data_IF_471535658444
#
_entry.id   IF_471535658444
#
_cell.length_a   1.000
_cell.length_b   1.000
_cell.length_c   1.000
_cell.angle_alpha   90.00
_cell.angle_beta   90.00
_cell.angle_gamma   90.00
#
_symmetry.space_group_name_H-M   'P 1'
#
loop_
_entity.id
_entity.type
_entity.pdbx_description
1 polymer ?
#
# COMPACT_ATOMS: atom_id res chain seq x y z
N UNK A 1 -3.40 1.46 -34.23
CA UNK A 1 -4.13 2.54 -33.47
C UNK A 1 -3.03 1.95 -31.79
N UNK A 2 -2.11 2.57 -31.71
CA UNK A 2 -1.47 2.11 -30.22
C UNK A 2 -2.26 2.15 -29.04
N UNK A 3 -3.12 1.39 -28.21
CA UNK A 3 -3.21 0.75 -27.37
C UNK A 3 -2.80 1.11 -25.92
N UNK A 4 -3.14 2.63 -25.99
CA UNK A 4 -2.13 2.96 -24.50
C UNK A 4 -2.14 1.98 -23.74
N UNK A 5 -0.77 1.78 -22.88
CA UNK A 5 -1.15 0.39 -21.97
C UNK A 5 -1.20 1.22 -21.00
N UNK A 6 -1.87 0.17 -19.98
CA UNK A 6 -2.80 0.65 -18.59
C UNK A 6 -1.31 1.23 -17.48
N UNK A 7 -2.08 2.46 -17.38
CA UNK A 7 -0.69 2.64 -16.04
C UNK A 7 -1.59 2.94 -14.72
N UNK A 8 -0.77 2.78 -13.94
CA UNK A 8 -1.51 2.85 -12.25
C UNK A 8 -0.57 4.02 -11.76
N UNK A 9 -1.19 5.15 -11.03
CA UNK A 9 -0.31 6.22 -10.27
C UNK A 9 -0.44 5.49 -8.64
N UNK A 10 0.52 4.89 -7.78
CA UNK A 10 -0.03 4.45 -7.12
C UNK A 10 0.76 5.66 -5.64
N UNK A 11 0.33 6.03 -4.74
CA UNK A 11 0.25 7.33 -4.15
C UNK A 11 0.80 6.68 -2.71
N UNK A 12 2.21 6.96 -2.61
CA UNK A 12 2.76 6.19 -1.18
C UNK A 12 3.84 4.94 -1.51
N UNK A 13 5.12 4.82 -1.38
CA UNK A 13 6.32 3.99 -1.37
C UNK A 13 6.80 3.29 -0.69
N UNK A 14 5.58 3.20 0.69
CA UNK A 14 6.36 2.14 2.07
C UNK A 14 5.65 0.84 1.31
N UNK A 15 5.36 -0.62 2.47
CA UNK A 15 5.27 -1.82 2.59
C UNK A 15 3.74 -2.07 1.45
N UNK A 16 2.63 -1.68 1.18
CA UNK A 16 1.31 -1.43 0.50
C UNK A 16 1.60 -0.95 -0.67
N UNK A 17 2.44 0.01 -1.31
CA UNK A 17 2.32 0.37 -2.51
C UNK A 17 3.47 -0.34 -2.66
N UNK A 18 4.63 -0.37 -2.61
CA UNK A 18 6.11 -1.08 -2.86
C UNK A 18 5.64 -2.64 -3.50
N UNK A 19 4.67 -3.07 -2.55
CA UNK A 19 4.29 -4.75 -2.38
C UNK A 19 3.35 -4.78 -4.20
N UNK A 20 2.39 -3.16 -4.17
CA UNK A 20 1.63 -3.08 -5.34
C UNK A 20 2.47 -3.39 -6.64
N UNK A 21 3.39 -2.40 -6.30
CA UNK A 21 4.28 -2.05 -7.35
C UNK A 21 5.32 -3.37 -8.25
N UNK A 22 5.26 -4.31 -6.80
CA UNK A 22 6.16 -5.63 -7.15
C UNK A 22 5.03 -6.60 -8.00
N UNK A 23 3.94 -6.59 -7.86
CA UNK A 23 2.64 -7.35 -8.00
C UNK A 23 2.50 -6.78 -9.71
N UNK A 24 2.33 -5.19 -9.70
CA UNK A 24 2.08 -4.98 -11.29
C UNK A 24 3.07 -4.91 -12.41
N UNK A 25 4.33 -4.89 -11.77
CA UNK A 25 5.76 -5.22 -12.30
C UNK A 25 5.48 -6.21 -12.63
N UNK A 26 5.32 -7.73 -12.33
CA UNK A 26 5.17 -9.04 -12.46
C UNK A 26 4.39 -9.39 -13.63
N UNK A 27 3.54 -8.54 -13.78
CA UNK A 27 1.76 -8.75 -14.61
C UNK A 27 2.36 -7.63 -15.83
N UNK A 28 3.13 -6.94 -16.09
CA UNK A 28 3.56 -6.09 -17.16
C UNK A 28 2.62 -4.91 -17.00
N UNK A 29 2.12 -4.44 -16.15
CA UNK A 29 1.46 -3.52 -15.98
C UNK A 29 2.15 -2.04 -15.84
N UNK A 30 2.41 -0.64 -16.66
CA UNK A 30 2.80 0.31 -16.27
C UNK A 30 2.03 0.66 -15.20
N UNK A 31 3.54 1.82 -14.03
CA UNK A 31 3.30 2.10 -12.66
C UNK A 31 4.36 3.46 -12.36
N UNK A 32 3.75 4.65 -11.57
CA UNK A 32 4.70 5.14 -11.02
C UNK A 32 3.94 4.99 -9.57
N UNK A 33 5.01 5.30 -8.39
CA UNK A 33 5.17 5.65 -6.87
C UNK A 33 5.73 6.80 -7.12
N UNK A 34 4.65 7.55 -6.08
CA UNK A 34 4.76 9.27 -5.37
C UNK A 34 4.99 8.95 -4.09
N UNK A 35 6.31 8.83 -4.04
CA UNK A 35 6.56 8.95 -2.33
C UNK A 35 7.04 10.11 -1.70
N UNK A 36 5.97 10.67 -0.78
CA UNK A 36 5.88 12.00 -0.01
C UNK A 36 7.42 12.09 0.74
N UNK A 37 8.04 11.38 1.24
CA UNK A 37 9.41 11.62 1.86
C UNK A 37 10.58 11.92 0.78
N UNK A 38 11.64 12.31 0.93
CA UNK A 38 13.05 12.67 0.15
C UNK A 38 13.71 11.44 0.06
N UNK A 39 13.51 9.89 0.93
CA UNK A 39 14.02 8.60 0.87
C UNK A 39 13.05 7.64 1.28
N UNK A 40 13.06 6.83 0.50
CA UNK A 40 12.17 5.33 0.33
C UNK A 40 12.24 4.41 2.02
N UNK A 41 13.25 4.45 2.72
CA UNK A 41 13.40 4.05 3.76
C UNK A 41 13.68 4.83 4.96
N UNK A 42 13.15 5.84 5.37
CA UNK A 42 13.65 6.88 6.27
C UNK A 42 13.76 5.79 7.66
N UNK A 43 14.50 6.23 8.18
CA UNK A 43 14.85 5.73 9.68
C UNK A 43 13.73 6.39 11.08
N UNK A 44 12.77 5.73 10.66
CA UNK A 44 11.65 6.35 11.16
C UNK A 44 10.39 4.59 11.20
N UNK A 45 11.50 3.72 12.27
CA UNK A 45 10.65 2.67 12.40
C UNK A 45 10.59 2.01 13.50
N UNK A 46 9.13 1.53 13.54
CA UNK A 46 9.09 0.99 14.91
C UNK A 46 8.76 -0.62 14.86
N UNK A 47 9.03 -1.85 15.49
CA UNK A 47 9.08 -3.24 15.30
C UNK A 47 7.66 -3.26 14.29
N UNK A 48 7.89 -4.74 13.30
CA UNK A 48 6.46 -4.93 12.35
C UNK A 48 6.85 -6.21 12.73
N UNK A 49 6.15 -7.47 12.73
CA UNK A 49 5.31 -8.25 12.76
C UNK A 49 4.71 -9.00 11.88
N UNK A 50 5.62 -10.12 11.22
CA UNK A 50 5.40 -10.50 9.59
C UNK A 50 4.38 -11.85 10.25
N UNK A 51 2.86 -12.08 10.04
CA UNK A 51 2.34 -13.39 10.31
C UNK A 51 2.27 -14.30 9.26
N UNK A 52 2.37 -15.75 9.49
CA UNK A 52 2.34 -16.37 8.00
C UNK A 52 1.46 -15.96 6.56
N UNK A 53 0.50 -15.34 7.16
CA UNK A 53 -0.36 -14.97 5.48
C UNK A 53 0.25 -13.83 4.84
N UNK A 54 0.79 -12.82 5.36
CA UNK A 54 2.03 -11.92 4.81
C UNK A 54 2.98 -12.77 3.98
N UNK A 55 4.12 -13.23 5.28
CA UNK A 55 5.23 -13.92 4.57
C UNK A 55 5.31 -14.86 3.59
N UNK A 56 3.28 -15.26 3.17
CA UNK A 56 3.29 -16.16 2.22
C UNK A 56 2.75 -15.11 0.97
N UNK A 57 2.66 -13.93 0.94
CA UNK A 57 2.64 -12.76 -0.22
C UNK A 57 3.96 -12.37 -0.15
N UNK A 58 4.82 -12.46 0.50
CA UNK A 58 6.40 -11.64 0.12
C UNK A 58 7.14 -12.83 -0.27
N UNK A 59 6.79 -13.88 0.01
CA UNK A 59 7.33 -15.49 -0.63
C UNK A 59 6.76 -15.91 -2.01
N UNK A 60 5.62 -15.34 -2.52
CA UNK A 60 5.22 -14.98 -4.03
C UNK A 60 6.00 -14.00 -4.95
N UNK A 61 6.14 -12.58 -3.97
CA UNK A 61 6.87 -11.41 -4.14
C UNK A 61 8.24 -11.67 -4.34
N UNK A 62 8.96 -12.84 -3.75
CA UNK A 62 10.50 -13.18 -3.91
C UNK A 62 11.08 -12.34 -2.61
N UNK A 63 10.35 -11.85 -1.88
CA UNK A 63 11.10 -11.20 -0.52
C UNK A 63 11.47 -11.92 0.57
N UNK A 64 10.22 -12.93 0.80
CA UNK A 64 10.61 -13.95 1.70
C UNK A 64 12.22 -14.43 2.27
N UNK A 65 13.06 -14.67 1.82
CA UNK A 65 14.46 -15.31 1.58
C UNK A 65 14.94 -13.96 2.67
N UNK A 66 15.01 -13.22 1.83
CA UNK A 66 15.46 -11.67 2.32
C UNK A 66 15.16 -11.35 4.06
N UNK A 67 13.68 -11.15 4.00
CA UNK A 67 13.20 -11.10 5.42
C UNK A 67 13.21 -11.68 6.34
N UNK A 68 13.78 -13.40 5.82
CA UNK A 68 13.99 -14.08 7.03
C UNK A 68 15.09 -14.25 7.27
N UNK A 69 16.05 -13.73 6.76
CA UNK A 69 18.11 -14.00 6.81
C UNK A 69 17.63 -12.44 7.58
N UNK A 70 16.81 -11.27 7.47
CA UNK A 70 16.80 -10.29 8.57
C UNK A 70 15.97 -10.23 9.45
N UNK A 71 15.42 -11.04 10.04
CA UNK A 71 14.66 -11.09 11.23
C UNK A 71 15.31 -12.12 12.03
N UNK A 72 16.19 -13.06 11.43
CA UNK A 72 17.47 -13.30 12.02
C UNK A 72 17.02 -14.81 12.88
N UNK A 73 16.12 -14.72 13.51
CA UNK A 73 15.43 -15.52 14.60
C UNK A 73 13.84 -15.21 14.48
N UNK A 74 12.72 -16.48 14.04
CA UNK A 74 11.37 -16.46 14.30
C UNK A 74 11.32 -17.09 15.56
N UNK A 75 10.01 -16.18 16.12
CA UNK A 75 9.31 -16.03 17.50
C UNK A 75 9.10 -17.81 17.82
N UNK A 76 9.88 -18.04 18.58
CA UNK A 76 9.91 -19.25 19.02
C UNK A 76 8.70 -19.70 20.61
N UNK A 77 8.67 -18.05 21.48
CA UNK A 77 8.45 -18.01 22.41
C UNK A 77 7.32 -16.68 22.82
N UNK A 78 5.99 -16.85 23.13
CA UNK A 78 5.18 -15.19 23.06
C UNK A 78 5.09 -15.85 25.30
N UNK A 79 5.54 -14.71 25.95
CA UNK A 79 5.46 -14.17 27.17
C UNK A 79 4.59 -12.89 27.61
N UNK A 80 3.39 -13.78 28.49
CA UNK A 80 2.48 -12.52 28.84
C UNK A 80 2.74 -12.57 30.00
N UNK A 81 2.95 -11.25 30.31
CA UNK A 81 3.26 -10.72 32.05
C UNK A 81 1.85 -9.87 32.22
N UNK A 82 1.87 -9.23 33.53
CA UNK A 82 1.15 -8.80 34.28
C UNK A 82 2.12 -7.35 34.17
N UNK A 83 1.30 -6.26 34.74
CA UNK A 83 1.78 -5.07 34.72
C UNK A 83 3.24 -4.82 35.79
N UNK A 84 3.42 -5.66 36.61
CA UNK A 84 4.08 -6.37 37.87
C UNK A 84 5.26 -7.29 37.10
N UNK A 85 5.28 -7.71 36.30
CA UNK A 85 5.92 -8.20 35.28
C UNK A 85 5.75 -9.86 35.77
N UNK A 86 4.82 -10.07 36.51
CA UNK A 86 4.35 -11.73 36.76
C UNK A 86 4.15 -12.48 35.75
N UNK A 87 4.41 -13.69 35.33
CA UNK A 87 3.98 -14.79 34.22
C UNK A 87 2.12 -14.87 34.28
N UNK A 88 1.56 -14.19 33.25
CA UNK A 88 0.34 -14.54 32.86
C UNK A 88 -0.24 -16.28 32.01
N UNK A 89 0.71 -16.28 31.24
CA UNK A 89 0.93 -17.38 30.01
C UNK A 89 2.10 -16.86 29.17
N UNK A 90 2.52 -18.21 29.53
CA UNK A 90 3.67 -18.76 28.21
C UNK A 90 2.75 -19.10 26.85
N UNK A 91 3.22 -18.95 25.78
CA UNK A 91 3.24 -20.32 24.69
C UNK A 91 4.30 -20.39 23.94
N UNK A 92 4.83 -21.48 24.04
CA UNK A 92 6.14 -22.38 23.24
C UNK A 92 6.11 -22.88 22.55
N UNK A 93 7.18 -23.56 21.60
CA UNK A 93 6.70 -23.91 20.08
C UNK A 93 5.99 -23.32 19.07
N UNK A 94 6.04 -21.98 19.54
CA UNK A 94 5.53 -20.95 18.42
C UNK A 94 5.85 -20.94 16.94
N UNK A 95 6.90 -21.32 16.57
CA UNK A 95 7.70 -21.59 15.20
C UNK A 95 7.26 -22.74 14.45
N UNK A 96 7.34 -23.85 15.58
CA UNK A 96 6.76 -25.23 15.20
C UNK A 96 5.72 -25.27 14.71
N UNK A 97 4.96 -24.47 15.91
CA UNK A 97 2.99 -24.60 15.37
C UNK A 97 3.11 -24.06 14.35
N UNK A 98 3.54 -22.79 14.05
CA UNK A 98 3.29 -21.93 13.39
C UNK A 98 3.67 -22.19 11.65
N UNK A 99 4.31 -22.99 11.75
CA UNK A 99 5.15 -23.66 10.42
C UNK A 99 4.66 -24.77 9.92
N UNK A 100 4.22 -25.62 11.05
CA UNK A 100 3.38 -26.54 10.92
C UNK A 100 1.73 -26.97 10.42
N UNK A 101 1.22 -25.44 10.73
CA UNK A 101 -0.39 -25.14 10.44
C UNK A 101 -0.43 -24.53 9.29
N UNK A 102 1.05 -23.60 9.04
CA UNK A 102 0.72 -22.39 8.07
C UNK A 102 1.83 -22.40 6.86
N UNK A 103 3.03 -23.04 7.07
CA UNK A 103 3.76 -23.15 6.57
C UNK A 103 4.84 -22.27 6.22
N UNK A 104 5.00 -21.42 7.36
CA UNK A 104 5.63 -20.11 7.83
C UNK A 104 5.62 -19.81 9.21
N UNK A 105 6.93 -19.08 9.50
CA UNK A 105 6.88 -18.71 10.82
C UNK A 105 5.98 -17.10 11.31
N UNK A 106 6.54 -16.86 12.36
CA UNK A 106 5.78 -15.50 12.95
C UNK A 106 7.42 -14.53 12.86
N UNK A 107 7.98 -13.43 12.29
CA UNK A 107 8.72 -12.90 12.11
C UNK A 107 8.69 -11.72 12.74
N UNK A 108 9.37 -11.30 13.64
CA UNK A 108 9.97 -9.24 13.93
C UNK A 108 11.16 -8.79 13.40
N UNK A 109 10.79 -7.93 12.83
CA UNK A 109 11.95 -6.98 11.81
C UNK A 109 11.35 -5.79 11.98
N UNK A 110 12.39 -4.81 11.96
CA UNK A 110 12.55 -3.25 11.37
C UNK A 110 11.63 -3.08 10.22
N UNK A 111 10.63 -2.45 10.00
CA UNK A 111 9.68 -2.30 9.21
C UNK A 111 10.64 -1.41 7.64
N UNK A 112 11.36 -0.39 8.47
CA UNK A 112 12.50 0.07 7.37
C UNK A 112 13.10 -1.46 6.71
N UNK A 113 13.29 -2.39 7.34
CA UNK A 113 14.17 -3.40 6.26
C UNK A 113 13.31 -4.19 5.54
N UNK A 114 12.34 -3.65 6.02
CA UNK A 114 10.65 -4.96 4.97
C UNK A 114 11.21 -4.07 4.08
N UNK A 115 10.36 -2.22 3.51
CA UNK A 115 10.67 -1.29 2.74
C UNK A 115 11.49 -1.67 2.08
N UNK A 116 13.01 -1.52 2.62
CA UNK A 116 14.55 -1.57 2.06
C UNK A 116 14.28 -2.85 0.83
N UNK A 117 14.15 -4.33 1.46
CA UNK A 117 13.66 -5.17 0.59
C UNK A 117 12.35 -4.99 -0.70
N UNK A 118 11.61 -4.22 -0.16
CA UNK A 118 10.56 -4.45 -1.28
C UNK A 118 10.87 -3.35 -2.30
N UNK A 119 11.52 -2.42 -1.49
CA UNK A 119 12.24 -1.46 -2.71
C UNK A 119 13.71 -2.42 -3.52
N UNK A 120 14.03 -2.84 -3.08
CA UNK A 120 15.42 -3.57 -3.30
C UNK A 120 14.82 -3.97 -5.05
N UNK A 121 13.75 -5.41 -4.44
CA UNK A 121 12.86 -6.02 -5.68
C UNK A 121 12.24 -5.62 -6.88
N UNK A 122 12.23 -3.86 -7.04
CA UNK A 122 12.00 -3.54 -8.08
C UNK A 122 12.71 -3.60 -8.99
N UNK A 123 12.52 -3.65 -10.32
CA UNK A 123 13.08 -3.15 -11.35
C UNK A 123 13.58 -2.41 -12.19
N UNK A 124 12.65 -1.24 -11.95
CA UNK A 124 13.21 -0.08 -12.70
C UNK A 124 12.41 1.07 -11.53
N UNK A 125 13.71 1.71 -10.76
CA UNK A 125 14.21 2.59 -9.89
C UNK A 125 13.17 3.82 -10.10
N UNK A 126 13.01 4.46 -12.12
CA UNK A 126 12.65 5.10 -12.06
C UNK A 126 11.24 5.97 -11.99
N UNK A 127 10.75 4.71 -11.60
CA UNK A 127 9.22 4.46 -11.34
C UNK A 127 9.00 5.15 -9.88
N UNK A 128 10.11 4.82 -9.21
CA UNK A 128 9.80 5.28 -7.57
C UNK A 128 10.48 6.69 -7.69
N UNK A 129 9.54 8.14 -7.42
CA UNK A 129 9.38 9.55 -7.49
C UNK A 129 9.31 9.58 -5.86
N UNK A 130 10.59 10.07 -5.18
CA UNK A 130 10.71 10.56 -4.16
C UNK A 130 10.06 12.40 -3.76
N UNK A 131 9.92 12.95 -2.87
CA UNK A 131 9.54 14.10 -2.41
C UNK A 131 8.30 14.59 -3.17
N UNK A 132 7.36 13.65 -3.62
CA UNK A 132 6.46 13.69 -4.69
C UNK A 132 4.85 13.60 -3.54
N UNK A 133 5.07 14.68 -2.55
CA UNK A 133 3.84 14.69 -1.65
C UNK A 133 2.48 14.72 -2.64
N UNK A 134 1.38 14.37 -2.43
CA UNK A 134 -0.10 14.62 -3.43
C UNK A 134 -1.02 15.70 -2.65
N UNK A 135 -1.06 16.50 -3.42
CA UNK A 135 -2.10 17.90 -3.44
C UNK A 135 -2.98 17.72 -4.00
N UNK A 136 -3.54 17.41 -5.15
CA UNK A 136 -4.66 16.79 -5.22
C UNK A 136 -5.10 16.07 -6.40
N UNK A 137 -6.08 15.32 -6.49
CA UNK A 137 -6.24 13.99 -7.91
C UNK A 137 -7.54 14.71 -8.46
N UNK A 138 -7.28 14.96 -10.02
CA UNK A 138 -8.24 15.01 -10.83
C UNK A 138 -8.99 13.99 -11.94
N UNK A 139 -9.83 13.26 -11.07
CA UNK A 139 -10.78 12.32 -11.81
C UNK A 139 -11.55 12.71 -13.31
N UNK A 140 -10.25 12.76 -14.40
CA UNK A 140 -11.16 12.74 -15.91
C UNK A 140 -11.79 11.49 -16.24
N UNK A 141 -12.45 11.62 -17.53
CA UNK A 141 -13.32 10.35 -17.95
C UNK A 141 -12.68 9.57 -18.67
N UNK A 142 -11.25 9.43 -19.39
CA UNK A 142 -11.09 8.56 -19.81
C UNK A 142 -9.84 8.24 -18.79
N UNK A 143 -8.75 8.94 -17.82
CA UNK A 143 -7.61 9.02 -16.53
C UNK A 143 -7.83 9.84 -15.41
N UNK A 144 -7.11 9.59 -14.69
CA UNK A 144 -6.55 10.04 -13.51
C UNK A 144 -5.43 11.19 -13.34
N UNK A 145 -5.63 12.38 -13.05
CA UNK A 145 -4.07 13.30 -12.85
C UNK A 145 -4.14 13.85 -11.30
N UNK A 146 -2.97 13.34 -11.14
CA UNK A 146 -2.48 13.39 -9.45
C UNK A 146 -1.32 14.89 -9.63
N UNK A 147 -1.73 15.88 -8.90
CA UNK A 147 -0.55 16.84 -8.58
C UNK A 147 -0.21 17.13 -7.18
N UNK A 148 1.43 17.24 -7.53
CA UNK A 148 1.81 16.69 -6.16
C UNK A 148 2.21 18.10 -5.70
N UNK A 149 2.44 18.47 -4.32
CA UNK A 149 3.02 19.73 -4.17
C UNK A 149 4.02 20.68 -4.61
N UNK A 150 4.95 19.86 -5.70
CA UNK A 150 6.12 20.40 -6.25
C UNK A 150 5.13 21.25 -7.66
N UNK A 151 4.04 21.13 -7.59
CA UNK A 151 3.59 21.79 -9.41
C UNK A 151 3.43 20.70 -10.13
N UNK A 152 4.70 19.28 -9.79
CA UNK A 152 4.35 18.45 -10.95
C UNK A 152 3.19 17.27 -11.44
N UNK A 153 3.15 16.85 -12.31
CA UNK A 153 1.82 15.70 -12.68
C UNK A 153 1.90 14.84 -13.03
N UNK A 154 0.99 13.89 -12.38
CA UNK A 154 1.12 12.43 -13.23
C UNK A 154 0.01 12.06 -13.87
N UNK A 155 -0.68 11.33 -14.23
CA UNK A 155 -1.15 10.71 -15.26
C UNK A 155 -1.78 9.67 -15.00
N UNK A 156 -2.66 8.56 -14.57
CA UNK A 156 -2.55 7.14 -15.28
C UNK A 156 -3.91 6.47 -15.53
N UNK A 157 -4.10 5.57 -15.74
CA UNK A 157 -6.24 4.86 -15.46
C UNK A 157 -6.21 4.95 -14.75
N UNK A 158 -5.91 4.57 -13.15
CA UNK A 158 -6.30 4.60 -12.08
C UNK A 158 -5.10 5.58 -11.03
N UNK A 159 -5.49 5.97 -9.84
CA UNK A 159 -4.89 6.08 -8.38
C UNK A 159 -5.29 5.12 -8.05
N UNK A 160 -3.61 4.50 -6.91
CA UNK A 160 -4.27 3.62 -5.83
C UNK A 160 -3.39 4.36 -5.13
N UNK A 161 -3.83 4.71 -3.70
CA UNK A 161 -3.79 5.15 -2.19
C UNK A 161 -2.99 4.66 -1.07
N UNK A 162 -1.78 4.31 -0.85
CA UNK A 162 -0.88 3.47 -0.20
C UNK A 162 -0.28 4.63 0.75
N UNK A 163 -1.10 5.59 1.24
CA UNK A 163 -0.61 6.92 1.79
C UNK A 163 -0.76 6.83 3.46
N UNK A 164 -0.92 5.88 3.51
CA UNK A 164 -1.02 5.64 5.18
C UNK A 164 -2.17 6.29 6.19
N UNK A 165 -2.32 6.18 7.28
CA UNK A 165 -3.57 6.84 8.11
C UNK A 165 -3.33 8.04 7.50
N UNK A 166 -3.06 9.10 7.33
CA UNK A 166 -3.26 10.83 6.98
C UNK A 166 -3.44 10.51 5.16
N UNK A 167 -4.32 9.07 5.25
CA UNK A 167 -4.16 9.26 3.98
C UNK A 167 -4.85 10.83 2.64
N UNK A 168 -4.13 11.23 1.87
CA UNK A 168 -4.63 12.37 1.04
C UNK A 168 -5.77 12.05 -0.29
N UNK A 169 -5.23 10.67 -0.50
CA UNK A 169 -6.28 10.03 -1.61
C UNK A 169 -7.86 9.88 -1.02
N UNK A 170 -7.66 9.31 0.46
CA UNK A 170 -9.07 8.80 0.94
C UNK A 170 -9.47 10.05 0.90
N UNK A 171 -9.33 11.00 1.34
CA UNK A 171 -9.87 12.59 1.45
C UNK A 171 -10.34 12.92 0.11
N UNK A 172 -9.70 12.58 -1.02
CA UNK A 172 -9.81 13.46 -2.53
C UNK A 172 -11.57 11.88 -2.96
N UNK A 173 -11.10 10.86 -2.41
CA UNK A 173 -12.26 9.98 -2.72
C UNK A 173 -13.58 10.36 -1.96
N UNK A 174 -13.31 10.89 -0.73
CA UNK A 174 -14.64 11.40 -0.41
C UNK A 174 -15.24 12.48 -0.82
N UNK A 175 -14.39 13.45 -1.00
CA UNK A 175 -14.78 14.93 -1.81
C UNK A 175 -15.41 14.23 -3.27
N UNK A 176 -14.95 13.55 -3.99
CA UNK A 176 -15.60 12.98 -5.23
C UNK A 176 -16.86 12.66 -4.84
N UNK A 177 -17.32 11.48 -4.15
CA UNK A 177 -18.37 11.09 -3.75
C UNK A 177 -19.26 12.06 -2.99
N UNK A 178 -18.64 12.81 -2.55
CA UNK A 178 -20.01 14.34 -1.96
C UNK A 178 -20.13 14.61 -3.62
N UNK A 179 -19.40 14.85 -4.40
CA UNK A 179 -19.77 16.03 -5.72
C UNK A 179 -20.90 14.75 -6.38
N UNK A 180 -20.41 13.67 -6.37
CA UNK A 180 -21.43 12.54 -7.42
C UNK A 180 -22.99 12.58 -6.28
N UNK A 181 -22.83 12.83 -5.41
CA UNK A 181 -24.60 12.78 -4.20
C UNK A 181 -24.82 13.75 -4.45
N UNK A 182 -24.42 14.74 -4.64
CA UNK A 182 -24.67 16.05 -4.81
C UNK A 182 -25.54 16.84 -6.07
N UNK A 183 -24.73 15.77 -7.30
CA UNK A 183 -25.39 15.85 -8.71
C UNK A 183 -26.32 15.18 -8.72
N UNK A 184 -26.63 13.98 -8.24
CA UNK A 184 -27.68 12.81 -8.34
C UNK A 184 -28.90 13.53 -7.74
N UNK A 185 -28.72 14.23 -6.56
CA UNK A 185 -30.20 15.03 -5.66
C UNK A 185 -30.42 16.18 -6.86
N UNK A 186 -29.33 17.32 -7.28
CA UNK A 186 -29.87 17.92 -8.06
C UNK A 186 -30.77 17.60 -8.99
N UNK A 187 -30.33 16.04 -9.79
CA UNK A 187 -30.76 15.94 -11.05
C UNK A 187 -31.73 15.74 -11.06
N UNK A 188 -32.39 14.08 -9.82
CA UNK A 188 -33.47 14.01 -9.25
C UNK A 188 -34.29 15.12 -8.81
N UNK A 189 -34.33 16.38 -8.20
CA UNK A 189 -35.12 17.27 -8.08
C UNK A 189 -35.20 17.97 -9.24
N UNK A 190 -34.57 18.07 -10.58
CA UNK A 190 -34.83 18.92 -11.63
C UNK A 190 -35.65 17.53 -12.78
N UNK A 191 -35.84 16.41 -12.00
CA UNK A 191 -36.49 15.37 -13.04
C UNK A 191 -35.92 14.33 -14.23
N UNK A 192 -34.58 14.96 -13.92
CA UNK A 192 -33.53 14.03 -14.79
C UNK A 192 -33.17 13.17 -13.93
N UNK A 193 -33.43 11.79 -14.48
CA UNK A 193 -32.51 10.43 -14.28
C UNK A 193 -31.57 10.06 -14.98
N UNK A 194 -30.19 10.16 -13.61
CA UNK A 194 -29.32 10.05 -14.45
C UNK A 194 -29.26 8.15 -15.14
N UNK A 195 -28.70 8.66 -16.22
CA UNK A 195 -28.55 7.39 -17.31
C UNK A 195 -27.38 6.51 -17.25
N UNK A 196 -26.11 7.10 -16.27
CA UNK A 196 -24.88 6.18 -15.90
C UNK A 196 -24.24 7.20 -14.95
N UNK A 197 -23.99 6.00 -13.62
CA UNK A 197 -22.86 6.82 -12.78
C UNK A 197 -21.67 6.86 -13.01
N UNK A 198 -20.93 7.73 -12.98
CA UNK A 198 -19.59 8.09 -13.50
C UNK A 198 -18.37 6.73 -12.48
N UNK A 199 -17.44 6.18 -13.26
CA UNK A 199 -16.63 5.27 -12.31
C UNK A 199 -15.80 6.11 -11.62
N UNK A 200 -15.90 5.65 -10.54
CA UNK A 200 -14.76 6.04 -9.45
C UNK A 200 -13.67 5.24 -9.97
N UNK A 201 -12.56 6.45 -10.07
CA UNK A 201 -11.23 5.77 -10.91
C UNK A 201 -10.15 5.93 -9.42
N UNK A 202 -10.58 6.10 -8.34
CA UNK A 202 -9.41 6.01 -7.12
C UNK A 202 -9.75 5.07 -6.18
N UNK A 203 -8.29 4.19 -5.44
CA UNK A 203 -9.23 3.54 -4.79
C UNK A 203 -8.16 3.69 -3.22
N UNK A 204 -8.71 3.55 -2.44
CA UNK A 204 -7.38 3.66 -1.06
C UNK A 204 -7.53 2.28 -0.12
N UNK A 205 -5.77 2.09 0.13
CA UNK A 205 -5.29 1.13 0.84
C UNK A 205 -5.33 1.50 2.65
N UNK A 206 -6.29 1.60 3.46
CA UNK A 206 -5.94 2.11 4.30
C UNK A 206 -5.61 1.44 5.67
N UNK A 207 -4.98 0.75 6.37
CA UNK A 207 -5.20 0.01 7.67
C UNK A 207 -6.13 1.09 8.44
N UNK A 208 -7.62 0.27 8.96
CA UNK A 208 -8.47 1.00 9.78
C UNK A 208 -8.06 1.03 10.86
#
# INVERSE_FOLDING_TARGET
>A
MDQKSFKVVIVGGSIAGLSLALMLERNGIDFVILEAYSSIAPQVGASFGALPSGLRILDQLGCYESVLKMAEYPVDKLLFRDSQGQPLWTVNNVKGGSIGSHGYPILFLDRRMLVEVLYEKIQDKSKVITSQRVQSIENGTSSVTVTTTTGETYTGNIVVGADGIHSKVRQEMWKAAEKIVRKIYIEIVLGQFPKRISTLRLFAISPG
#
